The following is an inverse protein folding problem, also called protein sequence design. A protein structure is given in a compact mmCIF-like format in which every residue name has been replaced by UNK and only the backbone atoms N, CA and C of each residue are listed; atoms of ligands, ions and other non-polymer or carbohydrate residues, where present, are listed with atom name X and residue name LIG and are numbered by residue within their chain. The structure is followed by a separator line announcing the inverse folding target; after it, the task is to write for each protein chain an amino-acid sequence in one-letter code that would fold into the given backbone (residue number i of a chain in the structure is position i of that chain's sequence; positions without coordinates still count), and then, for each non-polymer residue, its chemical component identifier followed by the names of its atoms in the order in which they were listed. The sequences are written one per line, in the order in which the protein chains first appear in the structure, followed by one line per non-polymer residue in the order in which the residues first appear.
data_IF_311665558070
#
_entry.id   IF_311665558070
#
_cell.length_a   1.000
_cell.length_b   1.000
_cell.length_c   1.000
_cell.angle_alpha   90.00
_cell.angle_beta   90.00
_cell.angle_gamma   90.00
#
_symmetry.space_group_name_H-M   'P 1'
#
loop_
_entity.id
_entity.type
_entity.pdbx_description
1 polymer ?
#
# COMPACT_ATOMS: atom_id res chain seq x y z
N UNK A 1 33.88 -21.68 -4.92
CA UNK A 1 32.75 -21.57 -5.51
C UNK A 1 32.21 -23.05 -6.29
N UNK A 2 31.86 -23.99 -5.69
CA UNK A 2 31.22 -25.14 -6.51
C UNK A 2 29.64 -24.75 -6.61
N UNK A 3 30.11 -23.90 -8.09
CA UNK A 3 28.39 -24.03 -8.64
C UNK A 3 28.06 -25.91 -9.08
N UNK A 4 26.93 -25.78 -9.22
CA UNK A 4 26.46 -27.16 -10.16
C UNK A 4 26.81 -27.07 -11.63
N UNK A 5 27.53 -28.17 -11.67
CA UNK A 5 28.32 -28.48 -13.49
C UNK A 5 26.70 -28.33 -14.43
N UNK A 6 27.47 -27.54 -15.60
CA UNK A 6 26.64 -27.37 -16.38
C UNK A 6 24.84 -28.19 -16.86
N UNK A 7 25.11 -29.46 -16.75
CA UNK A 7 24.50 -30.37 -17.16
C UNK A 7 23.33 -31.25 -16.02
N UNK A 8 24.27 -31.37 -14.58
CA UNK A 8 23.78 -31.52 -13.45
C UNK A 8 22.31 -30.11 -13.10
N UNK A 9 22.88 -29.24 -13.67
CA UNK A 9 21.66 -27.86 -13.47
C UNK A 9 20.73 -27.76 -13.86
N UNK A 10 21.05 -28.41 -15.63
CA UNK A 10 19.78 -28.64 -16.47
C UNK A 10 18.89 -29.76 -16.06
N UNK A 11 19.72 -31.01 -15.79
CA UNK A 11 19.18 -31.89 -15.50
C UNK A 11 18.00 -31.93 -14.21
N UNK A 12 18.55 -31.18 -13.32
CA UNK A 12 17.74 -30.59 -12.12
C UNK A 12 16.35 -30.01 -12.23
N UNK A 13 16.71 -29.01 -13.35
CA UNK A 13 15.74 -27.87 -13.64
C UNK A 13 14.75 -28.32 -14.33
N UNK A 14 15.09 -29.53 -15.24
CA UNK A 14 14.20 -30.58 -15.90
C UNK A 14 13.42 -31.15 -15.05
N UNK A 15 14.16 -31.86 -14.28
CA UNK A 15 13.11 -32.51 -13.31
C UNK A 15 12.10 -31.70 -12.11
N UNK A 16 12.74 -30.25 -12.37
CA UNK A 16 11.26 -29.66 -11.52
C UNK A 16 10.74 -29.13 -12.29
N UNK A 17 10.83 -28.75 -13.93
CA UNK A 17 9.92 -28.48 -14.62
C UNK A 17 8.39 -29.30 -14.71
N UNK A 18 9.13 -30.71 -15.13
CA UNK A 18 8.79 -32.01 -15.86
C UNK A 18 7.87 -32.50 -14.46
N UNK A 19 8.13 -32.86 -13.50
CA UNK A 19 7.94 -33.96 -12.57
C UNK A 19 7.48 -33.04 -11.32
N UNK A 20 7.83 -31.56 -11.01
CA UNK A 20 7.25 -31.10 -9.94
C UNK A 20 8.44 -31.69 -8.74
N UNK A 21 9.58 -32.06 -9.07
CA UNK A 21 10.48 -33.01 -8.03
C UNK A 21 10.98 -31.89 -6.91
N UNK A 22 10.09 -32.04 -5.88
CA UNK A 22 10.63 -31.06 -4.39
C UNK A 22 12.46 -31.31 -4.19
N UNK A 23 12.85 -32.49 -4.18
CA UNK A 23 14.14 -32.85 -4.21
C UNK A 23 15.49 -31.89 -4.71
N UNK A 24 15.17 -32.19 -5.76
CA UNK A 24 15.73 -31.67 -7.16
C UNK A 24 15.70 -29.84 -7.09
N UNK A 25 14.24 -29.76 -6.41
CA UNK A 25 14.49 -28.15 -6.04
C UNK A 25 15.12 -28.16 -5.12
N UNK A 26 14.82 -28.49 -3.70
CA UNK A 26 15.90 -28.14 -2.41
C UNK A 26 17.64 -28.18 -3.06
N UNK A 27 17.77 -29.59 -3.63
CA UNK A 27 19.36 -29.42 -4.04
C UNK A 27 19.95 -28.49 -4.67
N UNK A 28 18.95 -27.40 -5.80
CA UNK A 28 19.18 -26.16 -6.27
C UNK A 28 19.26 -25.36 -5.52
N UNK A 29 18.14 -24.83 -4.29
CA UNK A 29 18.44 -24.54 -3.72
C UNK A 29 19.47 -23.78 -3.10
N UNK A 30 19.86 -25.27 -2.42
CA UNK A 30 21.16 -25.60 -1.30
C UNK A 30 22.56 -24.83 -1.83
N UNK A 31 22.66 -25.52 -3.58
CA UNK A 31 23.77 -25.09 -4.53
C UNK A 31 23.90 -23.69 -4.71
N UNK A 32 22.79 -22.97 -5.06
CA UNK A 32 22.80 -21.17 -4.88
C UNK A 32 22.58 -20.51 -4.12
N UNK A 33 22.82 -20.84 -2.56
CA UNK A 33 22.61 -20.33 -1.24
C UNK A 33 23.41 -19.53 -1.48
N UNK A 34 24.83 -19.51 -1.45
CA UNK A 34 26.23 -18.80 -1.38
C UNK A 34 26.02 -17.08 -2.47
N UNK A 35 25.33 -18.23 -3.90
CA UNK A 35 25.06 -16.79 -4.70
C UNK A 35 24.36 -15.93 -4.61
N UNK A 36 22.78 -16.46 -3.72
CA UNK A 36 21.80 -15.52 -3.27
C UNK A 36 22.34 -14.75 -2.51
N UNK A 37 23.17 -15.06 -1.41
CA UNK A 37 23.91 -14.05 -0.14
C UNK A 37 24.87 -13.25 -0.64
N UNK A 38 25.57 -13.79 -1.74
CA UNK A 38 26.71 -12.67 -2.86
C UNK A 38 25.72 -11.06 -3.10
N UNK A 39 24.40 -11.50 -3.73
CA UNK A 39 23.68 -10.72 -4.47
C UNK A 39 22.80 -9.75 -3.80
N UNK A 40 22.21 -10.19 -2.65
CA UNK A 40 21.81 -9.04 -1.75
C UNK A 40 22.98 -8.57 -1.29
N UNK A 41 24.07 -8.57 -0.88
CA UNK A 41 25.11 -7.97 -0.27
C UNK A 41 25.48 -7.07 -1.53
N UNK A 42 25.56 -7.14 -2.85
CA UNK A 42 25.97 -6.29 -3.91
C UNK A 42 24.47 -5.32 -3.97
N UNK A 43 23.15 -5.60 -3.71
CA UNK A 43 22.31 -4.64 -4.27
C UNK A 43 22.02 -3.79 -3.00
N UNK A 44 22.04 -4.37 -1.60
CA UNK A 44 21.75 -4.20 -0.36
C UNK A 44 22.74 -2.52 0.06
N UNK A 45 22.28 -1.43 -0.66
CA UNK A 45 22.61 0.04 -0.52
C UNK A 45 22.02 0.71 0.81
N UNK A 46 20.83 -0.09 1.65
CA UNK A 46 19.79 0.93 2.65
C UNK A 46 19.34 -0.08 3.28
N UNK A 47 19.63 0.03 4.11
CA UNK A 47 19.45 -0.80 5.78
C UNK A 47 17.87 -1.08 5.93
N UNK A 48 17.15 -0.57 4.95
CA UNK A 48 15.61 -0.41 5.26
C UNK A 48 15.04 -2.41 5.75
N UNK A 49 15.55 -2.89 4.88
CA UNK A 49 15.32 -4.61 4.93
C UNK A 49 15.97 -5.53 5.75
N UNK A 50 15.46 -5.90 6.51
CA UNK A 50 16.42 -7.02 7.38
C UNK A 50 17.14 -8.38 6.45
N UNK A 51 18.22 -8.48 6.35
CA UNK A 51 18.85 -9.48 5.62
C UNK A 51 18.35 -10.75 5.35
N UNK A 52 17.43 -11.37 6.43
CA UNK A 52 16.79 -12.64 6.05
C UNK A 52 15.30 -12.34 5.31
N UNK A 53 15.03 -11.34 5.48
CA UNK A 53 13.72 -10.87 4.50
C UNK A 53 14.24 -11.08 2.61
N UNK A 54 15.22 -10.44 2.85
CA UNK A 54 15.91 -10.38 1.68
C UNK A 54 16.55 -11.60 0.75
N UNK A 55 16.62 -12.34 1.85
CA UNK A 55 17.35 -13.79 1.56
C UNK A 55 15.87 -15.44 1.32
N UNK A 56 14.96 -14.64 1.76
CA UNK A 56 13.69 -15.31 1.22
C UNK A 56 13.23 -15.28 0.32
N UNK A 57 12.85 -13.73 -0.01
CA UNK A 57 12.86 -13.20 -1.04
C UNK A 57 13.39 -13.48 -2.77
N UNK A 58 15.04 -13.52 -2.03
CA UNK A 58 15.80 -14.14 -3.15
C UNK A 58 15.51 -15.58 -3.69
N UNK A 59 15.34 -16.43 -2.16
CA UNK A 59 14.87 -18.01 -2.80
C UNK A 59 13.44 -18.31 -3.48
N UNK A 60 12.48 -16.96 -3.45
CA UNK A 60 11.33 -17.05 -4.12
C UNK A 60 11.42 -16.57 -5.75
N UNK A 61 12.44 -15.65 -5.85
CA UNK A 61 12.94 -15.45 -7.14
C UNK A 61 13.92 -16.55 -7.55
N UNK A 62 14.34 -17.51 -6.96
CA UNK A 62 15.42 -18.63 -7.54
C UNK A 62 13.94 -19.81 -7.96
N UNK A 63 13.39 -19.95 -6.60
CA UNK A 63 12.13 -20.77 -7.14
C UNK A 63 11.52 -20.68 -8.79
N UNK A 64 10.83 -19.31 -8.62
CA UNK A 64 9.60 -19.29 -10.02
C UNK A 64 11.28 -18.52 -10.92
N UNK A 65 11.82 -18.54 -11.10
CA UNK A 65 13.28 -18.32 -12.05
C UNK A 65 13.28 -19.46 -12.34
N UNK A 66 13.17 -21.13 -11.75
CA UNK A 66 13.24 -22.11 -12.29
C UNK A 66 12.57 -22.55 -13.36
N UNK A 67 10.88 -22.11 -12.77
CA UNK A 67 9.79 -22.90 -13.56
C UNK A 67 9.89 -22.03 -15.19
N UNK A 68 10.53 -21.02 -14.87
CA UNK A 68 9.88 -19.60 -16.12
C UNK A 68 12.11 -19.80 -17.01
N UNK A 69 12.67 -20.80 -16.70
CA UNK A 69 13.72 -20.92 -17.15
C UNK A 69 13.82 -21.34 -18.52
N UNK A 70 14.03 -21.47 -19.43
CA UNK A 70 14.03 -21.55 -21.05
C UNK A 70 15.56 -22.47 -21.11
N UNK A 71 15.13 -24.12 -21.10
CA UNK A 71 16.45 -24.67 -21.50
C UNK A 71 16.85 -25.08 -22.48
N UNK A 72 16.16 -24.48 -23.60
CA UNK A 72 16.69 -24.26 -25.34
C UNK A 72 17.06 -23.04 -25.26
N UNK A 73 17.14 -21.98 -24.77
CA UNK A 73 17.57 -20.91 -24.96
C UNK A 73 19.44 -20.90 -25.07
N UNK A 74 19.55 -20.54 -25.98
CA UNK A 74 21.29 -20.17 -26.21
C UNK A 74 21.54 -18.73 -26.34
N UNK A 75 22.69 -18.69 -26.21
CA UNK A 75 23.26 -17.32 -26.36
C UNK A 75 25.05 -17.69 -27.35
N UNK A 76 24.98 -16.87 -28.50
CA UNK A 76 26.46 -17.31 -29.37
C UNK A 76 26.64 -18.20 -29.16
N UNK A 77 25.24 -19.29 -29.41
CA UNK A 77 25.59 -20.45 -30.18
C UNK A 77 25.91 -21.76 -28.98
N UNK A 78 26.19 -20.74 -27.26
CA UNK A 78 26.10 -21.70 -26.33
C UNK A 78 24.65 -21.51 -25.45
N UNK A 79 24.16 -22.63 -24.90
CA UNK A 79 23.57 -23.24 -24.07
C UNK A 79 23.67 -21.93 -22.70
N UNK A 80 22.61 -21.19 -22.55
CA UNK A 80 22.55 -20.47 -21.34
C UNK A 80 22.86 -21.04 -20.00
N UNK A 81 23.55 -20.59 -19.50
CA UNK A 81 23.89 -20.33 -17.89
C UNK A 81 22.90 -20.11 -17.22
N UNK A 82 22.03 -21.13 -15.94
CA UNK A 82 20.93 -20.68 -15.85
C UNK A 82 21.32 -19.47 -14.39
N UNK A 83 22.62 -19.58 -13.65
CA UNK A 83 22.86 -18.21 -12.95
C UNK A 83 22.89 -17.04 -13.86
N UNK A 84 23.25 -17.07 -15.03
CA UNK A 84 23.08 -15.54 -15.63
C UNK A 84 21.57 -15.18 -16.16
N UNK A 85 21.06 -15.90 -15.64
CA UNK A 85 19.17 -15.53 -15.87
C UNK A 85 18.64 -15.38 -14.59
N UNK A 86 19.26 -15.92 -13.56
CA UNK A 86 19.27 -15.63 -12.05
C UNK A 86 19.55 -14.32 -11.97
N UNK A 87 20.42 -13.93 -12.53
CA UNK A 87 21.20 -12.70 -11.42
C UNK A 87 20.79 -11.36 -11.97
N UNK A 88 19.71 -11.80 -13.45
CA UNK A 88 18.79 -10.31 -14.00
C UNK A 88 17.39 -10.67 -12.79
N UNK A 89 17.05 -11.69 -12.97
CA UNK A 89 15.84 -11.57 -12.38
C UNK A 89 16.13 -11.48 -10.65
N UNK A 90 16.58 -11.88 -10.54
CA UNK A 90 17.34 -11.16 -8.57
C UNK A 90 17.17 -9.98 -8.05
N UNK A 91 18.33 -9.18 -9.21
CA UNK A 91 18.36 -7.54 -9.25
C UNK A 91 17.14 -7.00 -8.87
N UNK A 92 16.10 -7.08 -9.82
CA UNK A 92 14.95 -7.10 -10.16
C UNK A 92 13.96 -7.28 -9.25
N UNK A 93 13.97 -8.49 -8.25
CA UNK A 93 13.28 -9.04 -7.28
C UNK A 93 13.76 -8.30 -5.46
N UNK A 94 15.20 -8.29 -6.14
CA UNK A 94 15.45 -7.58 -4.50
C UNK A 94 15.18 -6.09 -4.87
N UNK A 95 15.07 -5.56 -6.14
CA UNK A 95 14.99 -4.11 -6.05
C UNK A 95 13.47 -3.87 -5.67
N UNK A 96 12.55 -4.84 -6.21
CA UNK A 96 11.29 -4.62 -5.69
C UNK A 96 10.78 -4.76 -4.24
N UNK A 97 11.48 -5.48 -3.75
CA UNK A 97 11.03 -5.83 -2.21
C UNK A 97 11.81 -4.65 -1.68
N UNK A 98 12.87 -4.19 -1.61
CA UNK A 98 13.35 -3.04 -1.26
C UNK A 98 12.32 -1.74 -1.60
N UNK A 99 11.68 -1.52 -2.93
CA UNK A 99 10.85 -0.35 -2.82
C UNK A 99 9.52 -0.71 -2.18
N UNK A 100 8.86 -2.14 -2.29
CA UNK A 100 7.46 -2.55 -1.66
C UNK A 100 7.85 -2.62 0.24
N UNK A 101 8.97 -2.69 0.68
CA UNK A 101 9.08 -3.45 1.85
C UNK A 101 9.81 -1.93 2.91
N UNK A 102 10.73 -1.46 1.84
CA UNK A 102 11.64 -0.30 2.46
C UNK A 102 11.36 0.61 3.23
N UNK A 103 9.94 0.97 3.16
CA UNK A 103 9.22 1.69 3.71
C UNK A 103 7.82 1.80 4.24
N UNK A 104 7.86 2.57 5.49
CA UNK A 104 6.30 2.44 6.62
C UNK A 104 5.50 2.51 5.66
N UNK A 105 5.19 3.85 4.46
CA UNK A 105 4.52 4.26 3.86
C UNK A 105 4.47 3.49 2.36
N UNK A 106 3.80 2.93 1.67
CA UNK A 106 3.64 1.88 0.62
C UNK A 106 4.04 3.19 -0.50
N UNK A 107 4.69 3.30 -1.27
CA UNK A 107 4.77 4.04 -2.30
C UNK A 107 4.20 3.92 -3.55
N UNK A 108 3.21 3.79 -4.08
CA UNK A 108 1.95 3.64 -5.24
C UNK A 108 2.75 3.91 -6.62
N UNK A 109 3.26 5.34 -6.47
CA UNK A 109 3.31 6.15 -7.77
C UNK A 109 5.48 5.95 -8.02
N UNK A 110 5.60 5.03 -8.64
CA UNK A 110 7.10 5.45 -9.31
C UNK A 110 7.14 6.90 -10.01
N UNK A 111 6.53 7.48 -10.42
CA UNK A 111 6.93 8.90 -10.77
C UNK A 111 6.39 9.56 -9.68
N UNK A 112 6.63 10.03 -8.33
CA UNK A 112 6.76 10.61 -7.46
C UNK A 112 7.99 11.69 -7.64
N UNK A 113 8.12 12.61 -8.28
CA UNK A 113 8.91 13.55 -8.50
C UNK A 113 9.81 14.08 -7.54
N UNK A 114 9.29 13.94 -5.58
CA UNK A 114 9.83 14.25 -4.67
C UNK A 114 9.75 12.66 -4.02
N UNK A 115 10.58 11.88 -3.93
CA UNK A 115 10.65 10.79 -2.52
C UNK A 115 10.06 11.39 -1.22
N UNK A 116 9.02 10.79 -0.89
CA UNK A 116 8.62 11.37 0.69
C UNK A 116 9.46 11.21 1.46
N UNK A 117 10.03 11.95 2.67
CA UNK A 117 11.26 11.99 3.52
C UNK A 117 10.77 10.74 4.50
N UNK A 118 11.88 10.39 4.95
CA UNK A 118 11.95 9.03 5.99
C UNK A 118 11.11 9.44 6.99
N UNK A 119 10.17 8.26 7.52
CA UNK A 119 8.93 8.50 9.04
C UNK A 119 9.93 8.33 9.82
N UNK A 120 9.99 9.17 10.87
CA UNK A 120 10.52 9.48 12.53
C UNK A 120 9.53 8.80 13.46
N UNK A 121 10.19 7.85 13.98
CA UNK A 121 9.90 7.19 15.16
C UNK A 121 9.02 8.31 16.19
N UNK A 122 7.63 7.74 16.21
CA UNK A 122 7.00 8.56 17.40
C UNK A 122 7.41 8.52 19.09
N UNK A 123 8.53 7.19 19.15
CA UNK A 123 9.64 6.99 20.53
C UNK A 123 10.45 7.40 20.58
N UNK A 124 10.80 8.36 19.28
CA UNK A 124 12.16 8.99 19.47
C UNK A 124 12.38 9.86 20.48
N UNK A 125 13.52 10.02 21.17
CA UNK A 125 13.27 11.01 22.44
C UNK A 125 13.97 12.13 21.65
N UNK A 126 13.30 13.12 21.76
CA UNK A 126 13.29 14.43 20.93
C UNK A 126 14.38 15.32 22.48
N UNK A 127 13.85 15.14 23.76
CA UNK A 127 14.95 15.64 24.52
C UNK A 127 14.89 14.51 25.93
N UNK A 128 15.82 14.44 26.62
CA UNK A 128 15.89 13.35 27.50
C UNK A 128 14.90 13.05 28.53
N UNK A 129 13.51 13.71 28.45
CA UNK A 129 12.38 13.60 29.22
C UNK A 129 11.51 13.10 28.40
N UNK A 130 11.25 14.05 27.02
CA UNK A 130 10.47 14.03 26.49
C UNK A 130 10.52 13.28 25.12
N UNK A 131 9.58 12.50 24.22
CA UNK A 131 9.21 11.64 23.33
C UNK A 131 8.16 12.44 22.19
N UNK A 132 8.25 12.44 21.16
CA UNK A 132 7.47 12.95 20.03
C UNK A 132 5.70 12.53 20.26
N UNK A 133 5.36 11.44 20.65
CA UNK A 133 4.06 11.30 21.56
C UNK A 133 3.34 12.69 22.90
N UNK A 134 4.60 13.07 23.16
CA UNK A 134 4.64 14.05 24.56
C UNK A 134 3.88 15.26 24.07
N UNK A 135 4.51 15.72 22.74
CA UNK A 135 4.41 16.96 22.03
C UNK A 135 3.64 17.04 20.77
N UNK A 136 2.92 15.64 20.42
CA UNK A 136 1.99 16.24 19.38
C UNK A 136 0.27 16.12 20.02
N UNK A 137 0.14 17.20 19.82
CA UNK A 137 -1.65 17.45 20.36
C UNK A 137 -2.92 16.50 19.68
N UNK A 138 -3.37 16.17 20.30
CA UNK A 138 -4.72 15.00 20.32
C UNK A 138 -5.59 16.16 19.03
N UNK A 139 -5.84 15.93 17.91
CA UNK A 139 -6.96 16.32 16.93
C UNK A 139 -8.21 15.99 17.49
N UNK A 140 -8.28 15.49 18.41
CA UNK A 140 -9.97 14.89 18.56
C UNK A 140 -10.37 16.22 19.59
N UNK A 141 -12.02 16.96 19.08
CA UNK A 141 -12.25 17.66 19.88
C UNK A 141 -12.46 17.84 21.63
N UNK A 142 -11.82 18.31 21.98
CA UNK A 142 -11.37 18.39 23.94
C UNK A 142 -13.47 18.07 24.26
N UNK A 143 -13.34 17.77 25.46
CA UNK A 143 -14.27 17.52 26.03
C UNK A 143 -15.41 18.85 25.95
N UNK A 144 -14.77 19.47 26.35
CA UNK A 144 -15.54 21.60 25.82
C UNK A 144 -15.84 21.94 24.49
N UNK A 145 -14.94 21.21 23.58
CA UNK A 145 -15.60 21.43 22.29
C UNK A 145 -16.88 20.81 21.69
N UNK A 146 -16.51 19.42 22.39
CA UNK A 146 -17.93 18.34 22.40
C UNK A 146 -18.84 18.68 23.08
N UNK A 147 -19.02 19.39 23.62
CA UNK A 147 -20.30 19.95 24.65
C UNK A 147 -20.41 21.01 24.10
N UNK A 148 -19.68 21.60 23.79
CA UNK A 148 -20.51 23.31 22.67
C UNK A 148 -20.77 22.41 21.58
N UNK A 149 -20.06 21.68 21.15
CA UNK A 149 -20.77 20.93 19.52
C UNK A 149 -22.28 20.16 19.82
N UNK A 150 -22.53 19.82 21.29
CA UNK A 150 -23.98 19.23 21.50
C UNK A 150 -24.96 20.06 21.36
N UNK A 151 -24.41 21.06 22.01
CA UNK A 151 -24.94 22.13 22.66
C UNK A 151 -25.53 23.16 20.72
N UNK A 152 -24.14 23.29 20.47
CA UNK A 152 -24.77 23.59 18.72
C UNK A 152 -25.71 22.68 17.67
N UNK A 153 -25.02 21.29 18.01
CA UNK A 153 -26.09 20.41 17.34
C UNK A 153 -27.49 20.23 18.04
N UNK A 154 -28.03 20.64 18.78
CA UNK A 154 -28.93 20.60 19.59
C UNK A 154 -29.73 22.15 18.76
N UNK A 155 -29.04 23.02 18.76
CA UNK A 155 -29.77 24.10 18.45
C UNK A 155 -30.11 23.97 16.68
N UNK A 156 -29.50 23.69 15.94
CA UNK A 156 -29.37 22.81 14.88
C UNK A 156 -30.57 22.04 14.05
N UNK A 157 -30.57 21.19 15.53
CA UNK A 157 -31.88 20.40 15.10
C UNK A 157 -32.84 20.73 15.32
N UNK A 158 -32.93 21.71 16.59
CA UNK A 158 -34.11 22.50 16.88
C UNK A 158 -34.95 23.73 15.07
N UNK A 159 -33.94 24.09 14.71
CA UNK A 159 -34.45 24.91 13.94
C UNK A 159 -34.67 24.17 12.18
N UNK A 160 -34.02 22.49 12.53
CA UNK A 160 -34.31 21.69 11.59
C UNK A 160 -35.25 21.07 11.74
N UNK A 161 -35.74 20.55 13.12
CA UNK A 161 -37.57 20.18 13.53
C UNK A 161 -38.45 21.24 12.86
N UNK A 162 -38.13 22.61 13.33
CA UNK A 162 -38.78 23.81 12.41
C UNK A 162 -38.92 24.00 11.06
N UNK A 163 -38.04 23.91 10.52
CA UNK A 163 -37.69 23.94 8.79
C UNK A 163 -38.88 22.69 8.39
N UNK A 164 -38.71 21.32 9.17
CA UNK A 164 -39.63 20.13 8.80
C UNK A 164 -40.95 20.75 9.00
N UNK A 165 -41.07 21.45 9.95
CA UNK A 165 -42.61 21.20 10.09
C UNK A 165 -43.35 22.68 9.01
N UNK A 166 -42.57 23.69 8.61
CA UNK A 166 -43.07 24.65 7.70
C UNK A 166 -42.72 24.33 6.04
N UNK A 167 -42.04 23.25 5.80
CA UNK A 167 -41.82 22.67 4.58
C UNK A 167 -43.00 21.21 4.32
N UNK A 168 -43.50 21.61 3.22
CA UNK A 168 -44.08 20.22 2.62
C UNK A 168 -43.77 18.95 2.97
N UNK A 169 -44.43 18.14 3.65
CA UNK A 169 -44.10 16.76 3.45
C UNK A 169 -42.92 15.91 1.99
N UNK A 170 -43.40 15.93 1.03
CA UNK A 170 -42.79 15.93 -0.26
C UNK A 170 -41.84 16.56 -0.50
N UNK A 171 -41.07 17.76 0.27
CA UNK A 171 -40.06 18.36 -0.46
C UNK A 171 -38.94 17.90 1.07
N UNK A 172 -39.11 17.71 2.22
CA UNK A 172 -38.62 17.38 3.33
C UNK A 172 -38.42 15.52 3.10
N UNK A 173 -39.04 14.60 2.16
CA UNK A 173 -38.31 13.48 1.84
C UNK A 173 -37.60 13.68 0.55
N UNK A 174 -37.54 14.30 -0.12
CA UNK A 174 -36.16 14.72 -1.06
C UNK A 174 -35.11 15.35 -0.69
N UNK A 175 -34.98 16.52 0.20
CA UNK A 175 -33.90 17.00 1.31
C UNK A 175 -33.68 15.86 1.85
N UNK A 176 -33.91 15.05 2.47
CA UNK A 176 -33.77 13.70 3.56
C UNK A 176 -32.69 12.61 2.29
N UNK A 177 -33.81 12.25 1.38
CA UNK A 177 -32.61 11.18 0.24
C UNK A 177 -31.48 12.25 -0.25
N UNK A 178 -31.16 13.44 -0.63
CA UNK A 178 -30.05 14.13 -1.38
C UNK A 178 -29.17 14.21 -0.39
N UNK A 179 -29.53 14.78 1.19
CA UNK A 179 -28.69 14.73 1.98
C UNK A 179 -27.84 13.38 2.77
N UNK A 180 -28.28 12.41 2.51
CA UNK A 180 -27.80 10.97 2.96
C UNK A 180 -26.95 10.48 1.61
N UNK A 181 -26.86 10.80 0.05
CA UNK A 181 -26.23 10.46 -1.07
C UNK A 181 -25.91 12.05 -1.51
N UNK A 182 -24.88 12.98 -0.82
CA UNK A 182 -24.74 14.45 -1.28
C UNK A 182 -23.52 13.85 -2.43
N UNK A 183 -24.16 13.42 -3.77
CA UNK A 183 -22.68 13.67 -4.74
C UNK A 183 -22.60 15.10 -5.01
N UNK A 184 -21.28 15.37 -4.76
CA UNK A 184 -20.36 16.34 -5.22
C UNK A 184 -21.11 17.14 -6.67
N UNK A 185 -21.20 16.10 -7.59
CA UNK A 185 -20.93 16.88 -9.16
C UNK A 185 -22.19 16.81 -9.65
N UNK A 186 -23.11 16.35 -8.92
CA UNK A 186 -24.85 15.98 -9.31
C UNK A 186 -25.28 17.78 -8.85
N UNK A 187 -25.92 18.12 -9.67
CA UNK A 187 -26.29 19.26 -9.37
C UNK A 187 -27.78 19.30 -8.93
N UNK A 188 -28.09 19.70 -7.97
CA UNK A 188 -29.70 19.27 -7.52
C UNK A 188 -30.55 19.24 -8.69
N UNK A 189 -31.78 18.68 -8.45
CA UNK A 189 -32.97 18.76 -9.87
C UNK A 189 -34.04 19.91 -9.37
N UNK A 190 -34.33 20.31 -10.06
CA UNK A 190 -35.45 21.56 -9.94
C UNK A 190 -36.23 21.58 -8.83
N UNK A 191 -36.86 20.59 -8.36
CA UNK A 191 -37.48 20.46 -7.42
C UNK A 191 -36.87 20.32 -5.89
N UNK A 192 -35.82 19.65 -5.72
CA UNK A 192 -35.01 20.49 -4.60
C UNK A 192 -34.35 21.40 -4.08
N UNK A 193 -34.12 22.28 -5.63
CA UNK A 193 -33.62 23.84 -5.56
C UNK A 193 -35.00 24.66 -4.98
N UNK A 194 -36.04 24.25 -5.52
CA UNK A 194 -37.20 24.88 -4.88
C UNK A 194 -37.99 24.40 -3.74
N UNK A 195 -37.11 23.16 -2.97
CA UNK A 195 -37.28 23.19 -1.65
C UNK A 195 -36.13 23.94 -0.86
N UNK A 196 -35.23 24.01 -0.98
CA UNK A 196 -33.91 24.51 -0.75
C UNK A 196 -34.49 26.39 -0.87
N UNK A 197 -34.89 26.60 -1.89
CA UNK A 197 -35.42 28.42 -1.94
C UNK A 197 -36.48 28.25 -0.51
N UNK A 198 -37.50 27.75 -0.49
CA UNK A 198 -38.53 27.38 0.58
C UNK A 198 -37.94 27.72 2.09
N UNK A 199 -36.59 26.75 1.86
CA UNK A 199 -36.03 26.20 3.62
C UNK A 199 -35.48 27.88 3.87
N UNK A 200 -34.42 28.35 2.91
CA UNK A 200 -34.07 29.91 3.20
C UNK A 200 -34.74 30.66 3.20
N UNK A 201 -36.02 30.78 2.91
CA UNK A 201 -37.22 32.10 3.07
C UNK A 201 -37.76 32.27 4.32
N UNK A 202 -37.72 30.66 5.05
CA UNK A 202 -38.14 30.60 6.55
C UNK A 202 -37.45 30.55 7.53
N UNK A 203 -35.98 30.08 6.96
CA UNK A 203 -35.20 30.52 8.03
C UNK A 203 -34.50 32.27 8.39
N UNK A 204 -34.82 33.02 6.96
CA UNK A 204 -34.77 34.44 6.75
C UNK A 204 -36.17 35.30 7.72
N UNK A 205 -37.31 34.31 7.90
CA UNK A 205 -38.41 34.98 8.49
C UNK A 205 -37.81 34.68 9.99
N UNK A 206 -37.19 33.98 10.70
CA UNK A 206 -37.14 33.21 11.51
C UNK A 206 -35.77 34.52 12.33
N UNK A 207 -35.31 35.21 11.81
CA UNK A 207 -34.23 36.26 12.28
C UNK A 207 -35.02 37.94 12.06
#
# INVERSE_FOLDING_TARGET
MCFLDHETERVLIAKVQTENCQKSLGKLLLAFEKFLISSIRKNRRSGTVEREDLLQEARLVLIETVYRFDLMRTYDGKPLRFATYLAFRLRHGIQKCIEDHGSTIKQVTRNARTKAPDVVSIHEPIDPHNTLVDVLPDIQATPDQQYLNKDGRRQTRKLVKQLAGAISAEHWKQLKCWAQHPDPYVNPDSRTKKALREGRRVLQSMR
#
